data_IF_488433345445
#
_entry.id   IF_488433345445
#
_cell.length_a   1.000
_cell.length_b   1.000
_cell.length_c   1.000
_cell.angle_alpha   90.00
_cell.angle_beta   90.00
_cell.angle_gamma   90.00
#
_symmetry.space_group_name_H-M   'P 1'
#
loop_
_entity.id
_entity.type
_entity.pdbx_description
1 polymer ?
#
# COMPACT_ATOMS: atom_id res chain seq x y z
N UNK A 1 -65.49 23.96 -63.22
CA UNK A 1 -63.81 22.70 -63.45
C UNK A 1 -63.43 23.68 -62.13
N UNK A 2 -63.48 23.03 -61.01
CA UNK A 2 -62.96 23.63 -59.69
C UNK A 2 -61.79 22.70 -58.70
N UNK A 3 -60.93 22.91 -58.61
CA UNK A 3 -59.80 22.46 -58.03
C UNK A 3 -60.35 22.42 -56.54
N UNK A 4 -60.07 20.97 -56.02
CA UNK A 4 -59.83 21.10 -54.58
C UNK A 4 -58.79 20.77 -53.94
N UNK A 5 -58.32 21.68 -52.81
CA UNK A 5 -57.48 21.70 -51.80
C UNK A 5 -57.42 20.66 -51.10
N UNK A 6 -56.74 19.87 -50.71
CA UNK A 6 -56.31 18.95 -49.55
C UNK A 6 -55.28 19.53 -48.47
N UNK A 7 -55.87 19.65 -47.83
CA UNK A 7 -54.84 20.36 -46.12
C UNK A 7 -54.41 18.77 -45.71
N UNK A 8 -53.10 18.78 -45.93
CA UNK A 8 -52.31 17.91 -45.11
C UNK A 8 -51.93 18.59 -43.93
N UNK A 9 -52.17 17.78 -42.51
CA UNK A 9 -52.16 17.75 -41.07
C UNK A 9 -50.52 17.44 -41.43
N UNK A 10 -49.56 17.73 -40.71
CA UNK A 10 -48.42 17.46 -40.48
C UNK A 10 -48.61 17.04 -39.07
N UNK A 11 -48.52 15.58 -38.66
CA UNK A 11 -47.89 16.00 -37.49
C UNK A 11 -46.97 15.80 -36.85
N UNK A 12 -46.65 16.57 -36.06
CA UNK A 12 -44.95 16.68 -35.56
C UNK A 12 -44.46 15.72 -34.66
N UNK A 13 -43.67 14.60 -35.19
CA UNK A 13 -42.89 14.03 -33.97
C UNK A 13 -42.09 14.76 -33.30
N UNK A 14 -42.33 14.78 -32.05
CA UNK A 14 -41.31 15.14 -31.04
C UNK A 14 -40.59 13.77 -30.61
N UNK A 15 -39.51 14.10 -31.38
CA UNK A 15 -38.09 13.46 -30.66
C UNK A 15 -37.56 14.15 -29.46
N UNK A 16 -37.84 13.10 -28.52
CA UNK A 16 -37.12 13.25 -27.16
C UNK A 16 -35.86 12.68 -27.46
N UNK A 17 -35.13 13.73 -27.80
CA UNK A 17 -33.33 13.93 -27.43
C UNK A 17 -33.14 13.76 -26.46
N UNK A 18 -33.27 12.31 -26.02
CA UNK A 18 -32.19 11.62 -24.82
C UNK A 18 -31.02 11.91 -25.04
N UNK A 19 -30.64 13.55 -23.94
CA UNK A 19 -29.29 12.98 -23.77
C UNK A 19 -28.59 12.34 -23.43
N UNK A 20 -27.90 11.54 -24.47
CA UNK A 20 -26.82 10.49 -24.01
C UNK A 20 -25.64 11.16 -23.34
N UNK A 21 -25.75 10.62 -22.24
CA UNK A 21 -24.86 11.18 -20.92
C UNK A 21 -23.65 10.00 -21.49
N UNK A 22 -22.52 10.95 -22.32
CA UNK A 22 -21.01 10.37 -22.27
C UNK A 22 -20.46 9.79 -21.65
N UNK A 23 -20.65 8.68 -21.77
CA UNK A 23 -20.44 7.62 -20.56
C UNK A 23 -18.56 7.64 -20.48
N UNK A 24 -18.63 8.01 -19.40
CA UNK A 24 -17.40 8.53 -18.54
C UNK A 24 -16.25 7.57 -19.26
N UNK A 25 -15.18 8.01 -19.89
CA UNK A 25 -14.05 6.59 -20.56
C UNK A 25 -12.65 6.72 -20.12
N UNK A 26 -12.68 7.69 -19.01
CA UNK A 26 -11.70 7.70 -18.57
C UNK A 26 -11.88 7.92 -16.46
N UNK A 27 -10.84 7.45 -16.23
CA UNK A 27 -10.30 7.35 -14.85
C UNK A 27 -8.35 7.43 -13.87
N UNK A 28 -8.39 8.47 -13.67
CA UNK A 28 -6.98 8.59 -13.53
C UNK A 28 -7.32 8.35 -11.92
N UNK A 29 -6.07 7.28 -11.94
CA UNK A 29 -5.84 6.11 -10.61
C UNK A 29 -4.21 7.16 -9.99
N UNK A 30 -4.25 7.48 -9.04
CA UNK A 30 -2.94 7.87 -8.32
C UNK A 30 -2.67 6.70 -7.47
N UNK A 31 -1.61 5.68 -7.72
CA UNK A 31 -1.51 4.97 -6.54
C UNK A 31 0.56 4.72 -6.87
N UNK A 32 0.95 3.81 -6.13
CA UNK A 32 2.33 3.44 -6.12
C UNK A 32 2.46 2.38 -7.51
N UNK A 33 3.86 2.38 -8.09
CA UNK A 33 4.17 1.86 -9.85
C UNK A 33 4.31 0.54 -9.05
N UNK A 34 4.38 -0.11 -8.16
CA UNK A 34 4.14 -1.89 -7.37
C UNK A 34 2.75 -2.07 -7.73
N UNK A 35 1.39 -1.37 -7.95
CA UNK A 35 0.68 -1.24 -7.86
C UNK A 35 -0.14 -1.24 -9.23
N UNK A 36 0.31 -0.28 -10.00
CA UNK A 36 -0.46 0.65 -11.08
C UNK A 36 -0.08 -0.28 -12.36
N UNK A 37 0.65 -1.60 -12.26
CA UNK A 37 1.17 -2.12 -13.57
C UNK A 37 -0.03 -1.98 -14.86
N UNK A 38 0.39 -1.79 -15.72
CA UNK A 38 -0.99 -1.69 -17.08
C UNK A 38 -1.39 -3.10 -17.06
N UNK A 39 -1.24 -4.34 -16.94
CA UNK A 39 -1.09 -5.72 -16.77
C UNK A 39 -2.50 -5.64 -16.15
N UNK A 40 -2.33 -5.25 -14.67
CA UNK A 40 -3.39 -5.25 -13.67
C UNK A 40 -4.82 -4.70 -13.62
N UNK A 41 -4.47 -3.62 -15.35
CA UNK A 41 -5.98 -3.02 -15.18
C UNK A 41 -6.81 -3.07 -16.58
N UNK A 42 -6.16 -3.85 -17.53
CA UNK A 42 -6.44 -4.65 -18.83
C UNK A 42 -7.43 -5.27 -19.00
N UNK A 43 -8.00 -6.07 -18.09
CA UNK A 43 -9.25 -6.78 -17.66
C UNK A 43 -10.59 -5.54 -17.83
N UNK A 44 -9.69 -4.40 -16.53
CA UNK A 44 -11.41 -3.81 -16.21
C UNK A 44 -11.37 -2.94 -17.60
N UNK A 45 -10.37 -2.50 -18.11
CA UNK A 45 -10.51 -2.05 -19.56
C UNK A 45 -11.71 -2.52 -20.69
N UNK A 46 -10.84 -3.40 -20.98
CA UNK A 46 -11.86 -4.20 -21.87
C UNK A 46 -13.08 -4.91 -21.36
N UNK A 47 -13.37 -4.77 -20.47
CA UNK A 47 -14.91 -5.40 -19.90
C UNK A 47 -15.38 -3.77 -19.56
N UNK A 48 -15.54 -2.66 -19.15
CA UNK A 48 -15.96 -1.95 -19.31
C UNK A 48 -16.17 -0.57 -19.74
N UNK A 49 -14.81 -0.73 -21.36
CA UNK A 49 -14.52 0.58 -22.21
C UNK A 49 -13.97 1.71 -21.51
N UNK A 50 -13.65 1.45 -20.24
CA UNK A 50 -12.78 3.00 -19.29
C UNK A 50 -11.21 2.01 -19.36
N UNK A 51 -10.43 3.83 -20.02
CA UNK A 51 -9.45 3.59 -19.91
C UNK A 51 -8.84 4.27 -18.45
N UNK A 52 -7.89 3.35 -17.89
CA UNK A 52 -6.80 3.65 -16.41
C UNK A 52 -5.85 4.64 -16.46
N UNK A 53 -6.13 5.20 -16.16
CA UNK A 53 -4.70 6.74 -16.39
C UNK A 53 -4.40 6.56 -15.12
N UNK A 54 -3.08 5.87 -15.05
CA UNK A 54 -1.89 5.49 -13.94
C UNK A 54 -1.02 6.71 -14.07
N UNK A 55 -1.13 7.33 -12.38
CA UNK A 55 -0.61 8.63 -12.40
C UNK A 55 0.21 8.54 -10.84
N UNK A 56 1.91 7.56 -11.02
CA UNK A 56 2.65 7.52 -9.78
C UNK A 56 2.86 8.45 -8.77
N UNK A 57 2.54 7.76 -7.71
CA UNK A 57 3.08 8.62 -6.26
C UNK A 57 4.73 8.50 -6.18
N UNK A 58 5.02 9.43 -5.77
CA UNK A 58 6.63 9.49 -4.84
C UNK A 58 6.63 9.49 -3.79
N UNK A 59 5.39 9.97 -2.77
CA UNK A 59 5.56 9.82 -1.67
C UNK A 59 3.95 9.97 -0.76
N UNK A 60 4.00 9.13 -0.01
CA UNK A 60 2.14 9.57 0.61
C UNK A 60 2.17 11.13 1.61
N UNK A 61 2.79 11.71 1.35
CA UNK A 61 2.94 12.80 1.94
C UNK A 61 3.74 14.09 0.65
N UNK A 62 3.52 13.37 -0.20
CA UNK A 62 3.02 14.47 -1.91
C UNK A 62 1.92 13.93 -1.85
N UNK A 63 1.21 13.05 -2.10
CA UNK A 63 -0.24 13.42 -2.04
C UNK A 63 -1.21 13.47 -1.69
N UNK A 64 -1.06 13.75 -0.57
CA UNK A 64 -1.73 14.37 0.69
C UNK A 64 -1.50 16.26 0.64
N UNK A 65 -0.65 15.94 0.40
CA UNK A 65 -0.43 17.69 -0.37
C UNK A 65 -1.02 18.36 -1.33
N UNK A 66 -0.80 17.88 -2.81
CA UNK A 66 -1.50 17.63 -3.65
C UNK A 66 -2.66 17.79 -3.34
N UNK A 67 -3.98 17.20 -2.98
CA UNK A 67 -5.10 16.70 -2.62
C UNK A 67 -5.67 17.91 -1.59
N UNK A 68 -4.37 18.54 -0.54
CA UNK A 68 -4.58 19.55 0.15
C UNK A 68 -4.80 20.95 -0.34
N UNK A 69 -3.90 21.19 -1.30
CA UNK A 69 -3.75 22.08 -2.28
C UNK A 69 -4.71 22.72 -3.35
N UNK A 70 -5.45 21.31 -3.72
CA UNK A 70 -6.06 21.53 -5.73
C UNK A 70 -5.22 20.86 -6.04
N UNK A 71 -4.12 20.96 -6.50
CA UNK A 71 -3.32 20.28 -7.25
C UNK A 71 -3.12 18.74 -7.81
N UNK A 72 -4.12 18.34 -7.62
CA UNK A 72 -4.70 16.92 -7.54
C UNK A 72 -5.89 16.35 -8.26
N UNK A 73 -6.37 17.87 -8.61
CA UNK A 73 -7.76 18.13 -9.26
C UNK A 73 -7.98 17.18 -10.31
N UNK A 74 -7.89 16.37 -10.82
CA UNK A 74 -7.57 15.08 -12.07
C UNK A 74 -7.55 13.87 -11.51
N UNK A 75 -6.85 13.71 -10.36
CA UNK A 75 -7.10 12.13 -9.73
C UNK A 75 -8.58 12.22 -9.28
N UNK A 76 -9.09 10.78 -9.51
CA UNK A 76 -10.22 10.26 -9.46
C UNK A 76 -10.10 9.39 -8.44
N UNK A 77 -9.00 8.67 -8.37
CA UNK A 77 -9.10 7.86 -7.19
C UNK A 77 -7.38 7.67 -6.73
N UNK A 78 -7.05 7.70 -5.36
CA UNK A 78 -6.17 7.75 -4.80
C UNK A 78 -5.33 6.65 -3.48
N UNK A 79 -4.62 6.17 -3.29
CA UNK A 79 -3.96 5.48 -2.69
C UNK A 79 -2.84 5.58 -1.44
N UNK A 80 -3.88 5.80 -0.50
CA UNK A 80 -3.34 5.82 1.05
C UNK A 80 -3.34 5.04 1.41
N UNK A 81 -1.65 5.18 2.24
CA UNK A 81 -1.90 3.61 2.82
C UNK A 81 -2.40 3.58 4.27
N UNK A 82 -3.11 2.36 4.91
CA UNK A 82 -4.11 2.07 5.85
C UNK A 82 -3.83 3.04 7.30
N UNK A 83 -2.39 2.99 7.21
CA UNK A 83 -2.03 3.91 8.25
C UNK A 83 -2.12 5.44 8.58
N UNK A 84 -2.19 5.64 6.65
CA UNK A 84 -2.28 7.11 6.91
C UNK A 84 -3.50 7.94 6.74
N UNK A 85 -4.15 6.92 6.38
CA UNK A 85 -5.86 7.50 6.14
C UNK A 85 -6.37 8.09 6.64
N UNK A 86 -6.69 7.80 7.85
CA UNK A 86 -7.28 8.83 9.19
C UNK A 86 -6.77 10.43 9.01
N UNK A 87 -5.47 10.65 8.84
CA UNK A 87 -5.44 12.53 8.40
C UNK A 87 -6.07 12.60 6.86
N UNK A 88 -6.45 12.15 5.93
CA UNK A 88 -7.03 11.92 5.01
C UNK A 88 -8.10 12.58 5.46
N UNK A 89 -8.92 11.12 5.87
CA UNK A 89 -10.63 11.83 6.83
C UNK A 89 -10.55 12.75 7.70
N UNK A 90 -10.09 13.06 8.68
CA UNK A 90 -9.96 14.26 9.32
C UNK A 90 -9.72 15.51 8.65
N UNK A 91 -9.05 15.49 7.78
CA UNK A 91 -8.71 17.01 6.40
C UNK A 91 -9.81 16.78 5.84
N UNK A 92 -11.01 15.74 5.69
CA UNK A 92 -12.41 16.20 4.53
C UNK A 92 -11.75 15.88 3.31
N UNK A 93 -10.67 14.99 2.70
CA UNK A 93 -10.00 15.14 1.98
C UNK A 93 -10.75 13.82 0.65
N UNK A 94 -11.30 12.60 1.58
CA UNK A 94 -11.55 11.36 1.17
C UNK A 94 -13.82 11.44 1.23
N UNK A 95 -14.13 11.14 -0.13
CA UNK A 95 -15.30 11.00 0.08
C UNK A 95 -16.16 9.46 0.72
N UNK A 96 -17.07 9.34 1.51
CA UNK A 96 -17.80 8.33 1.92
C UNK A 96 -18.07 7.59 0.94
N UNK A 97 -17.51 6.00 1.17
CA UNK A 97 -17.74 3.83 0.69
C UNK A 97 -18.71 3.64 0.83
N UNK A 98 -19.53 3.65 0.31
CA UNK A 98 -20.53 2.47 1.04
C UNK A 98 -20.09 0.94 0.21
N UNK A 99 -19.48 0.21 1.43
CA UNK A 99 -19.06 -1.14 0.73
C UNK A 99 -20.13 -1.98 0.47
N UNK A 100 -21.36 -1.63 0.72
CA UNK A 100 -22.65 -2.76 0.00
C UNK A 100 -22.81 -2.50 -1.70
N UNK A 101 -21.85 -1.78 -2.14
CA UNK A 101 -21.46 -1.20 -3.65
C UNK A 101 -20.31 -2.55 -4.22
N UNK A 102 -19.70 -2.71 -3.21
CA UNK A 102 -18.83 -2.96 -3.65
C UNK A 102 -18.58 -5.48 -2.86
N UNK A 103 -19.61 -5.69 -4.39
CA UNK A 103 -19.57 -7.22 -3.72
C UNK A 103 -18.64 -7.68 -3.85
N UNK A 104 -17.04 -8.11 -3.79
CA UNK A 104 -16.03 -8.77 -4.08
C UNK A 104 -15.56 -8.14 -2.14
N UNK A 105 -16.14 -7.05 -1.28
CA UNK A 105 -15.68 -6.98 -0.43
C UNK A 105 -16.50 -8.22 0.68
N UNK A 106 -17.37 -8.65 0.31
CA UNK A 106 -17.40 -10.08 1.37
C UNK A 106 -16.54 -10.85 1.21
N UNK A 107 -15.70 -10.96 0.00
CA UNK A 107 -14.06 -11.57 0.55
C UNK A 107 -13.34 -11.21 1.18
N UNK A 108 -13.29 -10.32 1.65
CA UNK A 108 -12.13 -9.49 2.52
C UNK A 108 -12.15 -10.02 3.84
N UNK A 109 -10.59 -10.45 4.12
CA UNK A 109 -10.23 -10.79 5.65
C UNK A 109 -11.32 -9.72 6.38
N UNK A 110 -11.47 -10.46 7.55
CA UNK A 110 -12.41 -9.42 8.81
C UNK A 110 -11.57 -8.33 9.00
N UNK A 111 -10.55 -9.18 9.73
CA UNK A 111 -9.23 -8.07 10.67
C UNK A 111 -8.64 -6.66 9.72
N UNK A 112 -9.03 -6.35 8.46
CA UNK A 112 -8.77 -5.67 7.23
C UNK A 112 -10.16 -4.84 7.06
N UNK A 113 -11.24 -5.51 7.33
CA UNK A 113 -12.40 -5.23 6.87
C UNK A 113 -13.15 -3.87 7.80
N UNK A 114 -12.88 -4.12 9.16
CA UNK A 114 -13.03 -3.58 9.97
C UNK A 114 -11.95 -2.39 10.56
N UNK A 115 -11.40 -2.50 10.34
CA UNK A 115 -9.86 -1.64 10.68
C UNK A 115 -10.59 -0.21 11.27
N UNK A 116 -10.18 0.52 12.08
CA UNK A 116 -11.42 1.84 12.82
C UNK A 116 -9.93 2.73 11.97
N UNK A 117 -8.86 2.99 11.17
CA UNK A 117 -8.32 3.65 10.77
C UNK A 117 -8.63 4.28 9.46
N UNK A 118 -9.45 3.27 8.75
CA UNK A 118 -10.14 3.94 7.14
C UNK A 118 -11.82 4.49 7.37
N UNK A 119 -12.30 4.81 9.18
CA UNK A 119 -13.53 5.06 9.68
C UNK A 119 -13.15 6.41 10.23
N UNK A 120 -14.39 7.69 9.97
CA UNK A 120 -14.43 8.65 11.13
C UNK A 120 -15.10 8.26 12.37
N UNK A 121 -15.06 9.27 13.15
CA UNK A 121 -15.72 9.22 14.55
C UNK A 121 -16.60 8.69 14.58
N UNK A 122 -18.11 8.52 13.22
CA UNK A 122 -19.00 8.05 13.18
C UNK A 122 -19.14 6.63 12.88
N UNK A 123 -18.39 6.73 12.45
CA UNK A 123 -17.86 5.03 11.76
C UNK A 123 -18.02 4.88 10.36
N UNK A 124 -18.65 6.08 9.58
CA UNK A 124 -18.62 5.88 8.48
C UNK A 124 -16.49 5.52 7.69
N UNK A 125 -17.12 5.01 6.33
CA UNK A 125 -15.62 4.37 5.66
C UNK A 125 -15.53 5.38 4.85
N UNK A 126 -14.00 5.66 4.45
CA UNK A 126 -13.95 6.55 3.40
C UNK A 126 -12.46 5.86 2.64
N UNK A 127 -11.89 4.87 3.20
CA UNK A 127 -10.65 4.13 2.48
C UNK A 127 -10.31 2.31 2.61
N UNK A 128 -11.21 1.90 1.74
CA UNK A 128 -10.83 0.38 1.33
C UNK A 128 -9.50 -0.56 1.30
N UNK A 129 -8.63 -1.02 2.50
CA UNK A 129 -7.60 -1.93 2.61
C UNK A 129 -7.63 -3.14 1.54
N UNK A 130 -6.95 -2.56 0.24
CA UNK A 130 -7.11 -3.89 -0.89
C UNK A 130 -5.90 -4.63 -1.26
N UNK A 131 -4.83 -3.90 -0.53
CA UNK A 131 -3.59 -4.40 -1.31
C UNK A 131 -2.58 -4.34 0.33
N UNK A 132 -2.02 -5.88 0.64
CA UNK A 132 -1.08 -5.57 1.66
C UNK A 132 0.12 -6.67 1.31
N UNK A 133 1.09 -6.38 2.08
CA UNK A 133 2.38 -7.54 2.32
C UNK A 133 3.43 -6.96 3.82
N UNK A 134 4.16 -7.22 3.22
CA UNK A 134 5.40 -7.56 4.66
C UNK A 134 6.57 -6.71 3.84
N UNK A 135 7.51 -6.21 5.27
CA UNK A 135 8.75 -5.76 5.16
C UNK A 135 9.50 -6.65 6.39
N UNK A 136 10.37 -7.68 5.64
CA UNK A 136 10.79 -8.68 6.19
C UNK A 136 12.22 -8.18 6.43
N UNK A 137 13.06 -8.90 7.06
CA UNK A 137 14.61 -9.31 6.99
C UNK A 137 15.01 -9.99 5.38
N UNK A 138 15.55 -9.03 4.60
CA UNK A 138 16.04 -9.82 3.62
C UNK A 138 17.40 -10.05 3.45
N UNK A 139 17.82 -11.52 3.11
CA UNK A 139 19.55 -11.47 3.92
C UNK A 139 19.82 -12.65 2.79
N UNK A 140 21.04 -13.06 3.05
CA UNK A 140 22.32 -13.75 1.85
C UNK A 140 22.12 -15.20 3.11
N UNK A 141 21.63 -16.42 2.67
CA UNK A 141 21.35 -17.59 3.50
C UNK A 141 23.07 -18.48 3.60
N UNK A 142 23.81 -17.47 2.96
CA UNK A 142 25.17 -17.88 2.82
C UNK A 142 26.02 -17.37 4.00
N UNK A 143 25.58 -16.50 4.62
CA UNK A 143 26.25 -15.48 5.19
C UNK A 143 26.20 -15.59 6.81
N UNK A 144 24.78 -16.56 7.18
CA UNK A 144 24.14 -15.88 8.00
C UNK A 144 23.89 -17.93 8.81
N UNK A 145 24.63 -18.21 10.22
CA UNK A 145 24.21 -19.64 10.24
C UNK A 145 22.87 -19.79 11.11
N UNK A 146 21.87 -18.82 10.84
CA UNK A 146 20.52 -19.12 11.54
C UNK A 146 19.85 -17.90 10.82
N UNK A 147 18.82 -17.80 10.60
CA UNK A 147 17.86 -17.00 10.45
C UNK A 147 18.12 -15.46 11.49
N UNK A 148 17.88 -14.60 10.41
CA UNK A 148 18.44 -12.97 11.14
C UNK A 148 16.90 -12.71 11.91
N UNK A 149 16.89 -12.00 12.82
CA UNK A 149 16.49 -10.86 13.67
C UNK A 149 17.04 -9.81 13.95
N UNK A 150 15.56 -8.94 14.38
CA UNK A 150 16.06 -7.55 14.52
C UNK A 150 17.46 -6.97 15.00
N UNK A 151 17.49 -8.05 16.13
CA UNK A 151 18.80 -7.47 16.56
C UNK A 151 20.13 -7.91 16.06
N UNK A 152 19.73 -8.73 14.86
CA UNK A 152 21.07 -8.66 14.08
C UNK A 152 21.44 -7.41 13.47
N UNK A 153 20.67 -6.75 12.81
CA UNK A 153 20.48 -5.17 12.61
C UNK A 153 21.49 -4.51 13.55
N UNK A 154 21.69 -4.84 14.67
CA UNK A 154 22.42 -4.09 15.73
C UNK A 154 23.83 -4.89 16.17
N UNK A 155 23.99 -5.80 15.57
CA UNK A 155 25.30 -6.77 16.00
C UNK A 155 27.01 -6.87 15.50
N UNK A 156 27.89 -5.90 15.88
CA UNK A 156 29.01 -5.60 15.24
C UNK A 156 29.85 -6.80 14.53
N UNK A 157 29.33 -8.21 14.17
CA UNK A 157 29.89 -9.31 13.83
C UNK A 157 29.91 -8.92 12.31
N UNK A 158 28.33 -8.45 12.07
CA UNK A 158 27.98 -8.00 10.66
C UNK A 158 28.26 -6.52 9.95
N UNK A 159 29.30 -5.76 11.12
CA UNK A 159 29.44 -4.41 10.80
C UNK A 159 30.12 -4.20 9.01
N UNK A 160 29.30 -3.05 8.52
CA UNK A 160 29.64 -2.99 6.93
C UNK A 160 28.90 -3.72 5.74
N UNK A 161 27.90 -5.31 6.84
CA UNK A 161 27.24 -5.51 6.02
C UNK A 161 25.65 -5.60 5.47
N UNK A 162 24.72 -4.79 6.84
CA UNK A 162 23.88 -4.14 7.04
C UNK A 162 23.39 -3.15 6.08
N UNK A 163 21.99 -3.13 6.00
CA UNK A 163 21.24 -1.81 5.94
C UNK A 163 19.97 -1.57 5.92
N UNK A 164 19.61 -0.31 6.50
CA UNK A 164 17.93 -0.46 6.75
C UNK A 164 17.50 0.81 6.18
N UNK A 165 15.69 0.68 6.26
CA UNK A 165 15.55 2.01 5.34
C UNK A 165 15.28 3.06 5.88
N UNK A 166 16.01 4.90 4.89
CA UNK A 166 15.98 5.69 5.53
C UNK A 166 14.45 6.14 5.94
N UNK A 167 13.93 5.41 7.07
CA UNK A 167 12.28 5.77 7.07
C UNK A 167 12.23 6.27 8.49
N UNK A 168 11.72 7.42 9.27
CA UNK A 168 11.86 7.41 11.04
C UNK A 168 11.02 6.35 11.43
N UNK A 169 9.88 6.31 11.16
CA UNK A 169 8.83 5.46 12.05
C UNK A 169 9.30 3.85 11.88
N UNK A 170 9.40 3.30 10.67
CA UNK A 170 9.90 2.09 11.13
C UNK A 170 11.08 1.69 11.58
N UNK A 171 12.11 2.38 11.18
CA UNK A 171 13.38 2.27 11.87
C UNK A 171 13.41 2.62 13.49
N UNK A 172 13.25 3.40 13.74
CA UNK A 172 12.61 4.20 15.41
C UNK A 172 12.16 2.56 16.05
N UNK A 173 11.07 2.08 15.28
CA UNK A 173 10.33 1.17 16.28
C UNK A 173 10.96 -0.52 16.53
N UNK A 174 11.62 -0.56 15.08
CA UNK A 174 12.68 -1.81 15.28
C UNK A 174 14.03 -1.47 16.55
N UNK A 175 13.87 -0.29 16.58
CA UNK A 175 15.38 -0.06 17.53
C UNK A 175 14.54 0.11 18.88
N UNK A 176 13.43 0.36 19.12
CA UNK A 176 12.35 -0.06 20.08
C UNK A 176 12.28 -1.17 21.00
N UNK A 177 11.86 -1.83 19.65
CA UNK A 177 11.54 -3.31 19.79
C UNK A 177 12.84 -4.43 20.22
N UNK A 178 14.31 -3.82 19.67
CA UNK A 178 15.58 -4.09 20.28
C UNK A 178 15.89 -3.84 21.57
N UNK A 179 15.30 -2.84 22.05
CA UNK A 179 15.35 -2.07 22.92
C UNK A 179 14.57 -2.56 24.28
N UNK A 180 13.59 -3.88 23.97
CA UNK A 180 12.62 -4.02 24.63
C UNK A 180 11.36 -4.17 24.93
N UNK A 181 10.77 -2.41 23.84
CA UNK A 181 9.51 -2.54 24.02
C UNK A 181 8.63 -3.29 23.40
N UNK A 182 7.51 -3.64 24.57
CA UNK A 182 6.55 -4.59 24.03
C UNK A 182 5.75 -4.40 22.23
N UNK A 183 5.29 -5.06 21.28
CA UNK A 183 4.87 -5.22 20.38
C UNK A 183 3.77 -4.02 20.17
N UNK A 184 2.96 -4.29 21.45
CA UNK A 184 1.84 -3.44 20.97
C UNK A 184 1.57 -2.16 21.48
N UNK A 185 3.03 -1.58 22.18
CA UNK A 185 3.13 -0.21 22.29
C UNK A 185 4.64 0.47 21.37
N UNK A 186 4.99 -0.42 20.40
CA UNK A 186 6.52 0.29 19.53
C UNK A 186 5.80 1.67 18.68
N UNK A 187 4.85 1.50 18.56
CA UNK A 187 4.17 2.94 17.82
C UNK A 187 3.66 3.92 19.03
N UNK A 188 3.76 3.52 20.50
CA UNK A 188 3.45 4.52 21.35
C UNK A 188 4.04 4.55 22.42
N UNK A 189 5.68 4.64 21.97
CA UNK A 189 6.62 5.13 22.71
C UNK A 189 6.66 6.33 23.38
N UNK A 190 7.05 6.80 24.98
CA UNK A 190 7.43 7.30 25.10
C UNK A 190 8.69 8.26 25.30
N UNK A 191 8.84 9.39 25.79
CA UNK A 191 10.19 10.53 25.63
C UNK A 191 11.31 9.68 26.25
N UNK A 192 11.52 8.50 26.90
CA UNK A 192 12.09 7.40 27.38
C UNK A 192 12.37 6.60 26.73
N UNK A 193 11.38 5.94 26.33
CA UNK A 193 11.64 4.29 25.09
C UNK A 193 12.40 5.05 23.84
N UNK A 194 11.62 6.10 23.35
CA UNK A 194 12.74 6.94 22.27
C UNK A 194 13.75 7.37 22.82
N UNK A 195 14.28 7.70 23.62
CA UNK A 195 15.40 8.16 24.15
C UNK A 195 16.39 6.73 24.12
N UNK A 196 16.06 5.67 24.74
CA UNK A 196 16.72 4.82 24.76
C UNK A 196 16.54 3.89 23.27
N UNK A 197 15.60 3.95 22.47
CA UNK A 197 15.82 3.95 20.54
C UNK A 197 16.99 4.39 19.81
N UNK A 198 16.86 5.64 19.74
CA UNK A 198 18.04 6.81 19.47
C UNK A 198 19.57 6.33 20.04
N UNK A 199 19.47 6.19 21.43
CA UNK A 199 20.92 5.46 21.69
C UNK A 199 21.12 4.60 20.66
N UNK A 200 20.32 3.32 20.46
CA UNK A 200 20.80 2.02 19.74
C UNK A 200 20.95 2.25 18.22
N UNK A 201 20.09 3.22 18.05
CA UNK A 201 20.55 3.70 16.52
C UNK A 201 21.53 4.67 16.01
N UNK A 202 22.51 5.40 16.87
CA UNK A 202 23.34 5.79 17.23
C UNK A 202 24.82 5.14 17.18
N UNK A 203 24.39 3.99 17.91
CA UNK A 203 25.38 2.86 17.88
C UNK A 203 25.48 1.68 16.59
N UNK A 204 24.36 1.65 16.31
CA UNK A 204 23.71 0.94 14.80
C UNK A 204 24.71 1.55 13.74
N UNK A 205 24.65 2.86 13.70
CA UNK A 205 24.73 3.48 12.38
C UNK A 205 26.31 3.29 11.95
N UNK A 206 27.15 3.13 12.38
CA UNK A 206 28.33 2.83 12.49
C UNK A 206 28.85 1.38 11.92
N UNK A 207 27.38 0.33 11.52
CA UNK A 207 27.82 -0.81 11.76
C UNK A 207 27.37 -1.32 10.00
N UNK A 208 26.24 0.02 9.98
CA UNK A 208 25.26 -0.12 8.74
C UNK A 208 26.55 0.06 7.37
N UNK A 209 25.98 -0.67 6.71
CA UNK A 209 26.74 -0.18 5.13
C UNK A 209 25.84 1.14 4.36
N UNK A 210 24.65 1.57 4.59
CA UNK A 210 23.59 2.40 4.36
C UNK A 210 22.62 2.32 4.72
N UNK A 211 21.91 3.29 5.06
CA UNK A 211 20.43 3.62 5.17
C UNK A 211 19.88 3.57 3.58
N UNK A 212 19.30 2.67 3.13
CA UNK A 212 18.92 2.73 2.02
C UNK A 212 17.82 3.85 1.37
N UNK A 213 17.52 4.10 0.23
CA UNK A 213 16.39 5.14 -0.20
C UNK A 213 15.69 4.13 -1.64
N UNK A 214 16.24 3.63 -2.39
CA UNK A 214 15.95 3.52 -3.58
C UNK A 214 15.71 1.81 -3.29
N UNK A 215 14.66 1.18 -3.76
CA UNK A 215 15.01 -0.09 -3.76
C UNK A 215 15.54 -0.57 -4.67
N UNK A 216 15.97 -0.10 -5.77
CA UNK A 216 17.21 -0.57 -6.57
C UNK A 216 18.38 -0.33 -6.48
N UNK A 217 18.35 0.73 -5.65
CA UNK A 217 20.20 0.60 -5.17
C UNK A 217 19.96 -0.86 -4.06
N UNK A 218 19.64 -0.67 -2.94
CA UNK A 218 19.63 -2.04 -2.13
C UNK A 218 19.89 -3.21 -3.03
N UNK A 219 19.15 -3.19 -4.20
CA UNK A 219 18.92 -4.79 -4.85
C UNK A 219 20.66 -4.94 -5.23
N UNK A 220 21.07 -3.71 -5.62
CA UNK A 220 22.23 -3.49 -6.36
C UNK A 220 23.62 -3.46 -5.38
N UNK A 221 23.37 -3.64 -3.98
CA UNK A 221 24.21 -3.88 -2.93
C UNK A 221 23.97 -5.00 -2.67
N UNK A 222 22.80 -5.73 -2.24
CA UNK A 222 23.01 -7.32 -2.30
C UNK A 222 23.52 -7.58 -3.68
N UNK A 223 23.50 -7.73 -4.83
CA UNK A 223 23.93 -8.07 -5.91
C UNK A 223 25.10 -8.44 -5.93
N UNK A 224 26.23 -6.94 -5.67
CA UNK A 224 27.29 -6.78 -5.77
C UNK A 224 28.06 -7.46 -3.95
N UNK A 225 27.38 -7.83 -3.07
CA UNK A 225 27.55 -8.86 -1.76
C UNK A 225 28.02 -7.54 -0.89
N UNK A 226 27.67 -6.48 -0.88
CA UNK A 226 28.02 -5.21 -0.10
C UNK A 226 27.07 -5.49 1.09
N UNK A 227 25.94 -5.71 0.81
CA UNK A 227 24.59 -5.98 1.89
C UNK A 227 24.85 -7.50 2.06
N UNK A 228 24.52 -7.88 2.63
CA UNK A 228 23.98 -9.14 3.46
C UNK A 228 22.54 -9.45 4.50
N UNK A 229 22.56 -8.76 5.21
CA UNK A 229 20.76 -8.20 5.62
C UNK A 229 20.64 -6.95 5.43
N UNK A 230 19.34 -7.06 5.06
CA UNK A 230 18.96 -5.22 5.76
C UNK A 230 16.96 -5.66 6.35
N UNK A 231 16.36 -4.82 6.65
CA UNK A 231 15.31 -4.66 6.69
C UNK A 231 14.94 -3.58 5.51
N UNK A 232 13.46 -4.67 4.72
CA UNK A 232 13.74 -4.30 2.96
C UNK A 232 12.03 -4.44 2.37
N UNK A 233 11.29 -3.86 1.94
CA UNK A 233 11.04 -4.90 0.99
C UNK A 233 11.12 -6.11 0.41
N UNK A 234 10.40 -6.89 0.00
CA UNK A 234 10.44 -8.41 -0.42
C UNK A 234 11.56 -8.38 -2.20
N UNK A 235 11.14 -7.09 -2.15
CA UNK A 235 11.66 -6.90 -4.30
C UNK A 235 13.11 -7.73 -4.33
N UNK A 236 14.40 -7.33 -3.40
CA UNK A 236 15.59 -7.54 -4.03
C UNK A 236 15.69 -9.46 -3.63
N UNK A 237 15.01 -10.06 -2.41
CA UNK A 237 14.90 -11.70 -2.80
C UNK A 237 14.41 -11.79 -4.11
N UNK A 238 12.90 -11.27 -4.46
CA UNK A 238 12.54 -11.95 -5.90
C UNK A 238 13.13 -12.07 -7.20
N UNK A 239 13.94 -10.75 -7.33
CA UNK A 239 14.71 -10.16 -8.03
C UNK A 239 16.19 -11.45 -8.52
N UNK A 240 16.56 -11.82 -6.98
CA UNK A 240 18.24 -12.10 -6.84
C UNK A 240 17.96 -13.91 -6.46
N UNK A 241 16.84 -14.23 -5.99
CA UNK A 241 16.79 -15.79 -4.85
C UNK A 241 16.53 -16.71 -6.25
N UNK A 242 16.97 -16.69 -7.63
CA UNK A 242 17.50 -17.49 -9.09
C UNK A 242 18.73 -16.95 -8.83
N UNK A 243 19.54 -16.27 -8.59
CA UNK A 243 20.85 -16.11 -8.78
C UNK A 243 21.76 -16.09 -7.70
N UNK A 244 21.51 -16.26 -6.23
CA UNK A 244 21.77 -15.87 -5.17
C UNK A 244 21.11 -16.58 -4.29
N UNK A 245 22.01 -16.71 -2.79
CA UNK A 245 21.21 -17.69 -2.23
C UNK A 245 20.57 -17.00 -1.11
N UNK A 246 19.17 -16.46 -1.53
CA UNK A 246 18.74 -15.24 -0.76
C UNK A 246 17.55 -15.99 0.23
N UNK A 247 17.10 -15.49 1.48
CA UNK A 247 16.11 -15.54 2.07
C UNK A 247 15.69 -14.41 2.88
N UNK A 248 13.72 -14.51 3.30
CA UNK A 248 12.93 -13.18 4.02
C UNK A 248 12.83 -14.33 5.22
N UNK A 249 13.68 -13.52 6.18
CA UNK A 249 13.45 -14.00 7.57
C UNK A 249 12.27 -12.95 8.58
N UNK A 250 11.56 -13.93 9.27
CA UNK A 250 10.20 -13.51 10.26
C UNK A 250 10.83 -12.87 11.49
N UNK A 251 11.29 -12.26 11.69
CA UNK A 251 11.69 -11.70 13.35
C UNK A 251 10.61 -11.74 14.58
N UNK A 252 11.14 -12.50 15.46
CA UNK A 252 10.31 -12.96 16.31
C UNK A 252 9.49 -12.16 17.03
N UNK A 253 9.98 -11.00 16.74
CA UNK A 253 9.25 -9.52 18.09
C UNK A 253 7.61 -9.54 16.78
N UNK A 254 7.30 -10.05 15.83
CA UNK A 254 6.39 -9.71 14.81
C UNK A 254 7.20 -9.04 13.37
N UNK A 255 6.35 -9.25 12.75
CA UNK A 255 6.77 -8.62 11.24
C UNK A 255 6.16 -7.12 10.87
N UNK A 256 7.18 -6.49 10.19
CA UNK A 256 6.39 -5.26 9.96
C UNK A 256 5.26 -5.68 8.25
N UNK A 257 4.09 -4.95 9.16
CA UNK A 257 3.07 -5.23 7.80
C UNK A 257 2.91 -3.31 7.14
N UNK A 258 2.35 -3.89 6.13
CA UNK A 258 1.70 -2.34 5.03
C UNK A 258 0.91 -2.97 4.81
N UNK A 259 -0.34 -1.94 4.41
CA UNK A 259 -1.31 -1.97 3.59
C UNK A 259 -1.54 -1.03 2.72
N UNK A 260 -2.16 -1.27 1.44
CA UNK A 260 -2.79 -0.12 0.68
C UNK A 260 -3.97 0.23 0.64
N UNK A 261 -4.92 1.52 0.75
CA UNK A 261 -6.22 1.74 0.69
C UNK A 261 -6.13 2.32 -0.76
N UNK A 262 -7.63 2.22 -1.45
CA UNK A 262 -8.23 3.37 -2.12
C UNK A 262 -8.71 4.15 -1.49
N UNK A 263 -9.00 4.96 -2.38
CA UNK A 263 -10.39 5.84 -1.80
C UNK A 263 -10.62 6.95 -2.86
N UNK A 264 -11.80 7.74 -2.73
CA UNK A 264 -11.95 8.97 -3.41
C UNK A 264 -11.69 10.43 -2.97
N UNK A 265 -11.19 11.30 -3.77
CA UNK A 265 -11.57 12.38 -3.49
C UNK A 265 -12.56 13.19 -3.21
N UNK A 266 -12.70 14.05 -2.23
CA UNK A 266 -14.19 14.60 -1.60
C UNK A 266 -14.87 15.11 -2.85
N UNK A 267 -13.63 15.68 -3.71
CA UNK A 267 -14.67 16.79 -5.06
C UNK A 267 -15.01 15.68 -6.35
N UNK A 268 -14.88 14.26 -6.10
CA UNK A 268 -14.76 13.50 -6.79
C UNK A 268 -16.45 13.84 -7.89
N UNK A 269 -16.75 14.00 -8.51
CA UNK A 269 -18.41 14.16 -9.52
C UNK A 269 -18.97 12.32 -9.26
N UNK A 270 -20.37 12.61 -9.12
CA UNK A 270 -21.15 11.48 -9.38
C UNK A 270 -20.92 10.39 -10.05
N UNK A 271 -20.57 11.04 -11.50
CA UNK A 271 -20.61 10.02 -12.56
C UNK A 271 -19.36 9.06 -12.19
N UNK A 272 -18.17 9.98 -11.79
CA UNK A 272 -16.91 9.35 -11.79
C UNK A 272 -17.19 8.23 -10.25
N UNK A 273 -18.19 8.93 -9.58
CA UNK A 273 -17.51 8.01 -8.28
C UNK A 273 -18.49 6.88 -8.45
N UNK A 274 -19.67 6.74 -9.43
CA UNK A 274 -20.15 5.33 -9.77
C UNK A 274 -18.81 4.41 -10.42
N UNK A 275 -18.41 5.00 -11.28
CA UNK A 275 -17.15 4.02 -12.07
C UNK A 275 -15.88 4.03 -11.24
N UNK A 276 -15.59 4.86 -10.34
CA UNK A 276 -14.37 4.72 -9.67
C UNK A 276 -15.06 3.64 -8.49
N UNK A 277 -16.47 3.44 -7.78
CA UNK A 277 -16.80 2.00 -7.18
C UNK A 277 -16.46 1.04 -8.24
N UNK A 278 -16.88 0.99 -8.98
CA UNK A 278 -16.50 -0.25 -10.13
C UNK A 278 -15.51 -0.72 -9.78
N UNK A 279 -13.91 0.27 -10.39
CA UNK A 279 -12.62 0.30 -10.41
C UNK A 279 -12.31 -0.55 -9.03
N UNK A 280 -13.13 0.25 -7.89
CA UNK A 280 -12.42 -0.53 -6.87
C UNK A 280 -12.93 -1.42 -6.50
N UNK A 281 -14.35 -1.87 -6.63
CA UNK A 281 -14.68 -3.54 -6.55
C UNK A 281 -13.85 -4.44 -7.70
N UNK A 282 -13.33 -3.93 -8.86
CA UNK A 282 -11.96 -4.78 -9.36
C UNK A 282 -11.14 -5.04 -9.03
N UNK A 283 -10.63 -4.32 -8.29
CA UNK A 283 -9.63 -4.16 -7.09
C UNK A 283 -9.50 -5.57 -5.66
N UNK A 284 -10.41 -5.65 -5.47
CA UNK A 284 -11.06 -6.59 -4.66
C UNK A 284 -11.34 -7.72 -5.06
N UNK A 285 -11.63 -7.75 -6.47
CA UNK A 285 -11.88 -9.12 -7.40
C UNK A 285 -10.40 -10.30 -7.52
N UNK A 286 -11.18 -11.24 -8.23
CA UNK A 286 -10.52 -12.24 -8.48
C UNK A 286 -9.23 -11.93 -9.77
N UNK A 287 -9.63 -11.29 -10.70
CA UNK A 287 -8.66 -10.75 -12.31
C UNK A 287 -7.81 -9.56 -11.38
N UNK A 288 -8.03 -8.64 -11.11
CA UNK A 288 -7.04 -8.07 -10.29
C UNK A 288 -5.77 -8.58 -9.26
N UNK A 289 -6.33 -9.50 -8.64
CA UNK A 289 -5.95 -10.44 -7.03
C UNK A 289 -5.53 -11.58 -8.17
N UNK A 290 -4.98 -12.07 -9.16
CA UNK A 290 -4.61 -13.19 -9.96
C UNK A 290 -3.16 -12.44 -10.41
N UNK A 291 -3.42 -11.12 -11.17
CA UNK A 291 -2.64 -10.53 -12.18
C UNK A 291 -1.37 -9.78 -10.61
N UNK A 292 -1.99 -9.49 -9.51
CA UNK A 292 -0.84 -8.83 -9.06
C UNK A 292 -0.18 -9.95 -7.73
N UNK A 293 -0.87 -11.66 -7.61
CA UNK A 293 0.11 -12.61 -7.11
C UNK A 293 0.97 -12.91 -7.61
N UNK A 294 0.61 -12.87 -9.35
CA UNK A 294 1.88 -13.82 -10.67
C UNK A 294 2.68 -12.66 -10.92
N UNK A 295 2.21 -11.49 -10.99
CA UNK A 295 3.31 -10.53 -11.12
C UNK A 295 4.43 -9.58 -10.32
N UNK A 296 3.32 -9.20 -9.25
CA UNK A 296 3.88 -8.52 -8.26
C UNK A 296 4.23 -8.95 -7.00
N UNK A 297 4.15 -10.71 -6.65
CA UNK A 297 4.11 -11.29 -5.64
C UNK A 297 3.12 -10.87 -4.52
N UNK A 298 1.95 -10.21 -4.02
CA UNK A 298 1.63 -9.73 -3.36
C UNK A 298 0.27 -10.00 -3.10
N UNK A 299 -0.25 -10.12 -1.87
CA UNK A 299 -1.82 -10.33 -1.32
C UNK A 299 -2.41 -9.00 -1.40
N UNK A 300 -4.12 -9.34 -2.18
CA UNK A 300 -5.29 -8.27 -2.15
C UNK A 300 -5.46 -8.60 -0.33
N UNK A 301 -6.40 -8.12 0.14
CA UNK A 301 -7.36 -7.61 1.14
C UNK A 301 -8.05 -9.13 0.97
N UNK A 302 -8.18 -9.74 -0.08
CA UNK A 302 -9.52 -10.63 -0.23
C UNK A 302 -9.07 -11.90 -0.59
N UNK A 303 -9.93 -13.34 -0.06
CA UNK A 303 -9.35 -14.31 -0.29
C UNK A 303 -9.75 -15.08 -1.41
N UNK A 304 -10.53 -14.42 -2.25
CA UNK A 304 -11.09 -14.63 -3.62
C UNK A 304 -10.35 -15.65 -4.32
N UNK A 305 -8.96 -15.62 -4.26
CA UNK A 305 -8.17 -16.56 -5.09
C UNK A 305 -7.46 -17.33 -4.37
N UNK A 306 -7.45 -17.65 -2.90
CA UNK A 306 -6.25 -18.07 -2.25
C UNK A 306 -6.23 -19.68 -2.50
N UNK A 307 -7.57 -19.75 -2.85
CA UNK A 307 -7.55 -21.51 -3.06
C UNK A 307 -7.79 -22.02 -4.08
N UNK A 308 -7.04 -21.34 -5.43
CA UNK A 308 -6.65 -21.62 -6.76
C UNK A 308 -5.44 -21.64 -6.75
N UNK A 309 -4.92 -21.06 -5.80
CA UNK A 309 -2.99 -20.88 -5.70
C UNK A 309 -2.38 -22.07 -5.19
N UNK A 310 -1.35 -22.56 -5.71
CA UNK A 310 -0.23 -23.62 -5.19
C UNK A 310 -0.02 -23.30 -3.80
N UNK A 311 0.14 -24.27 -2.81
CA UNK A 311 1.23 -23.81 -1.68
C UNK A 311 2.21 -23.19 -1.67
N UNK A 312 3.42 -23.16 -2.91
CA UNK A 312 4.53 -22.20 -2.95
C UNK A 312 4.07 -20.93 -3.25
N UNK A 313 2.59 -20.73 -4.35
CA UNK A 313 2.16 -19.11 -4.90
C UNK A 313 1.55 -18.75 -3.15
N UNK A 314 0.93 -19.25 -2.42
CA UNK A 314 0.40 -18.96 -1.09
C UNK A 314 1.28 -18.42 0.10
N UNK A 315 2.79 -19.45 -0.13
CA UNK A 315 3.67 -19.24 0.56
C UNK A 315 4.28 -18.08 0.05
N UNK A 316 4.84 -17.81 -0.93
CA UNK A 316 5.18 -16.07 -1.66
C UNK A 316 4.62 -15.08 -1.63
N UNK A 317 3.09 -15.40 -1.14
CA UNK A 317 2.28 -14.08 -1.14
C UNK A 317 2.10 -13.81 0.56
N UNK A 318 2.91 -14.90 1.09
CA UNK A 318 1.92 -14.68 3.09
C UNK A 318 1.09 -15.25 3.00
N UNK A 319 -0.47 -16.38 2.53
CA UNK A 319 -1.61 -16.18 2.36
C UNK A 319 -1.52 -17.79 2.95
N UNK A 320 -0.75 -18.82 3.10
CA UNK A 320 -0.81 -19.73 3.25
C UNK A 320 -0.64 -19.88 4.83
N UNK A 321 -0.85 -19.18 5.61
CA UNK A 321 -0.95 -18.97 7.70
C UNK A 321 -1.48 -17.77 7.68
N UNK A 322 -2.93 -17.89 7.49
CA UNK A 322 -3.77 -16.67 8.09
C UNK A 322 -3.60 -15.73 9.52
N UNK A 323 -2.60 -16.97 10.29
CA UNK A 323 -2.22 -16.61 11.96
C UNK A 323 -1.16 -15.74 11.68
N UNK A 324 -0.37 -15.66 11.11
CA UNK A 324 0.84 -14.83 10.85
C UNK A 324 0.41 -13.57 10.27
N UNK A 325 -0.71 -13.06 9.90
CA UNK A 325 -1.46 -11.63 10.22
C UNK A 325 -1.40 -11.04 11.66
N UNK A 326 -1.66 -11.96 12.57
CA UNK A 326 -1.84 -11.87 13.70
C UNK A 326 -0.51 -11.07 14.74
N UNK A 327 0.41 -11.48 13.73
CA UNK A 327 1.83 -11.44 14.30
C UNK A 327 2.51 -10.00 13.28
N UNK A 328 1.89 -9.62 12.73
CA UNK A 328 1.98 -8.30 11.96
C UNK A 328 1.78 -7.21 13.10
N UNK A 329 2.52 -6.12 12.49
CA UNK A 329 2.95 -5.08 13.08
C UNK A 329 2.48 -3.45 12.33
N UNK A 330 1.57 -2.93 12.39
CA UNK A 330 0.71 -2.05 11.16
C UNK A 330 1.45 -1.17 11.45
N UNK A 331 2.40 -0.14 11.04
CA UNK A 331 3.51 1.01 11.54
C UNK A 331 1.97 1.93 11.98
N UNK A 332 1.94 2.57 12.77
CA UNK A 332 1.19 3.64 12.91
C UNK A 332 1.84 5.38 13.54
N UNK A 333 1.60 6.44 12.81
CA UNK A 333 1.95 7.63 13.12
C UNK A 333 1.71 7.92 14.06
N UNK A 334 2.49 7.56 15.29
CA UNK A 334 2.11 8.47 16.80
C UNK A 334 1.52 9.93 16.73
N UNK A 335 0.65 10.26 17.76
CA UNK A 335 -0.10 11.74 17.85
C UNK A 335 1.90 12.85 18.01
N UNK A 336 2.99 12.21 18.54
CA UNK A 336 4.22 12.89 18.88
C UNK A 336 5.18 12.48 17.67
N UNK A 337 4.70 11.73 16.07
CA UNK A 337 5.26 12.05 15.52
C UNK A 337 6.43 12.98 14.73
N UNK A 338 6.22 14.08 15.64
CA UNK A 338 7.36 15.17 15.21
C UNK A 338 8.71 14.84 15.74
N UNK A 339 8.75 14.23 17.18
CA UNK A 339 9.47 13.83 17.98
C UNK A 339 10.35 12.78 17.20
N UNK A 340 9.50 11.38 16.25
CA UNK A 340 10.61 10.82 16.00
C UNK A 340 11.38 11.21 14.32
N UNK A 341 10.65 12.34 14.32
CA UNK A 341 11.50 13.33 12.88
C UNK A 341 12.69 13.43 13.07
N UNK A 342 12.36 14.36 14.50
CA UNK A 342 13.37 15.24 15.00
C UNK A 342 14.78 13.91 15.55
N UNK A 343 14.07 12.81 16.36
CA UNK A 343 15.41 11.74 16.31
C UNK A 343 16.09 11.31 15.70
N UNK A 344 14.97 10.99 14.64
CA UNK A 344 15.60 10.48 13.01
C UNK A 344 16.92 11.34 12.74
N UNK A 345 16.35 12.55 12.07
CA UNK A 345 17.68 13.39 11.77
C UNK A 345 18.77 13.74 13.04
N UNK A 346 18.73 14.03 14.20
CA UNK A 346 19.61 13.72 15.36
C UNK A 346 20.64 12.57 14.88
N UNK A 347 19.96 11.15 14.84
CA UNK A 347 20.64 9.82 14.17
C UNK A 347 21.31 10.24 12.86
N UNK A 348 20.72 10.36 11.73
CA UNK A 348 21.33 10.68 10.81
C UNK A 348 22.50 11.81 10.83
N UNK A 349 22.30 12.57 12.05
CA UNK A 349 23.60 13.90 11.77
C UNK A 349 25.23 13.24 12.74
N UNK A 350 24.65 12.46 13.36
CA UNK A 350 25.80 11.39 14.46
C UNK A 350 26.77 11.48 14.18
#
# INVERSE_FOLDING_TARGET
MLAGFAAGTAAGILGSTSAAHAAVSELVWATWESNGHPEYVTAFEKETGTRIKLSFLSSEDAQFAALKTGSAADWDMINPSLNGSWRYIKAGLLKEIDLSKLPNAARMYDVLKTTPKVLDDSGKLFAVPYLWGLNPLVYRTDKFDNEPDYTTLFDPKYSGQLAMRDYALESIAIAGLVAGVPRDKVFLMDAKELAEAKKLLIAQKPLLRTYWQTIGDLTNLFATGEVSCAFSWRVPYDELKGKLPMGMAKPKAGIMGWCDCFGMPASLSPEKTELALKFADYLLGAQYATEIARIGNYATTSSIIRDDLTKEQQAAIFVDDMEVMKSFMWPVAPDNYSDWLKIWNEVKAS
#
